data_IF_678790780302
#
_entry.id   IF_678790780302
#
_cell.length_a   1.000
_cell.length_b   1.000
_cell.length_c   1.000
_cell.angle_alpha   90.00
_cell.angle_beta   90.00
_cell.angle_gamma   90.00
#
_symmetry.space_group_name_H-M   'P 1'
#
loop_
_entity.id
_entity.type
_entity.pdbx_description
1 polymer ?
#
# COMPACT_ATOMS: atom_id res chain seq x y z
N UNK A 1 25.86 6.58 3.16
CA UNK A 1 25.33 7.56 2.90
C UNK A 1 23.85 7.24 2.67
N UNK A 2 22.43 7.45 3.31
CA UNK A 2 21.31 7.32 2.87
C UNK A 2 20.97 8.10 1.55
N UNK A 3 20.56 7.12 0.09
CA UNK A 3 20.25 7.64 -1.08
C UNK A 3 18.75 7.91 -0.72
N UNK A 4 18.75 9.18 -1.31
CA UNK A 4 17.20 9.67 -1.55
C UNK A 4 16.00 9.07 -1.92
N UNK A 5 16.90 7.74 -2.88
CA UNK A 5 15.72 6.92 -3.36
C UNK A 5 15.69 5.61 -2.38
N UNK A 6 16.27 5.32 -1.28
CA UNK A 6 16.41 4.06 -0.80
C UNK A 6 14.83 4.08 0.19
N UNK A 7 14.37 5.27 0.50
CA UNK A 7 12.73 5.61 0.86
C UNK A 7 11.70 5.70 0.32
N UNK A 8 12.05 5.17 -1.33
CA UNK A 8 10.75 5.37 -2.17
C UNK A 8 9.76 4.39 -1.25
N UNK A 9 8.43 5.58 -1.60
CA UNK A 9 7.63 4.63 -1.27
C UNK A 9 6.20 4.53 -2.69
N UNK A 10 5.83 3.30 -2.70
CA UNK A 10 5.15 3.44 -3.91
C UNK A 10 3.73 3.08 -3.47
N UNK A 11 2.99 3.56 -4.10
CA UNK A 11 1.29 3.27 -3.73
C UNK A 11 0.74 2.73 -4.30
N UNK A 12 -0.66 1.19 -3.89
CA UNK A 12 -1.20 0.85 -5.27
C UNK A 12 -2.65 1.54 -3.95
N UNK A 13 -2.98 1.80 -3.98
CA UNK A 13 -4.70 2.52 -3.69
C UNK A 13 -6.15 1.89 -4.32
N UNK A 14 -7.12 1.50 -3.59
CA UNK A 14 -8.33 1.08 -4.13
C UNK A 14 -9.27 1.80 -3.27
N UNK A 15 -10.06 3.10 -4.03
CA UNK A 15 -10.91 3.39 -3.35
C UNK A 15 -12.64 2.92 -4.02
N UNK A 16 -13.75 3.39 -3.13
CA UNK A 16 -14.85 3.75 -3.18
C UNK A 16 -15.38 4.26 -4.79
N UNK A 17 -14.94 5.62 -4.96
CA UNK A 17 -15.52 6.33 -6.34
C UNK A 17 -14.27 7.24 -6.13
N UNK A 18 -13.91 8.21 -7.47
CA UNK A 18 -12.86 9.04 -7.58
C UNK A 18 -13.09 10.29 -7.09
N UNK A 19 -12.37 10.63 -6.50
CA UNK A 19 -12.91 12.04 -5.89
C UNK A 19 -14.03 12.06 -4.88
N UNK A 20 -13.94 10.85 -3.81
CA UNK A 20 -15.16 11.07 -2.76
C UNK A 20 -14.98 11.65 -1.72
N UNK A 21 -13.83 12.70 -1.92
CA UNK A 21 -13.61 13.44 -0.62
C UNK A 21 -13.11 12.89 0.31
N UNK A 22 -12.79 13.26 1.68
CA UNK A 22 -12.52 12.81 2.89
C UNK A 22 -13.34 11.44 3.72
N UNK A 23 -14.55 11.25 2.90
CA UNK A 23 -15.34 10.49 3.40
C UNK A 23 -15.49 9.15 2.64
N UNK A 24 -14.24 8.47 1.74
CA UNK A 24 -14.06 7.79 0.66
C UNK A 24 -13.68 6.07 1.57
N UNK A 25 -14.68 5.45 0.89
CA UNK A 25 -13.88 3.43 1.44
C UNK A 25 -12.10 3.12 0.62
N UNK A 26 -11.36 3.18 1.69
CA UNK A 26 -10.16 3.01 0.56
C UNK A 26 -9.20 1.77 1.44
N UNK A 27 -8.52 1.37 0.66
CA UNK A 27 -7.66 0.40 1.12
C UNK A 27 -6.33 0.44 0.24
N UNK A 28 -5.34 0.41 1.05
CA UNK A 28 -3.97 0.60 0.63
C UNK A 28 -2.95 -0.62 0.77
N UNK A 29 -2.37 -0.29 -0.25
CA UNK A 29 -1.25 -1.44 -0.36
C UNK A 29 0.08 -0.28 -0.32
N UNK A 30 1.22 -0.13 0.61
CA UNK A 30 2.20 0.81 0.28
C UNK A 30 3.44 0.36 0.55
N UNK A 31 4.35 -0.28 -0.54
CA UNK A 31 5.82 -0.36 0.26
C UNK A 31 6.66 0.60 0.60
N UNK A 32 7.10 0.76 1.72
CA UNK A 32 8.00 1.38 2.55
C UNK A 32 9.22 1.38 2.49
N UNK A 33 9.86 1.91 1.52
CA UNK A 33 11.26 1.83 1.45
C UNK A 33 12.61 1.73 2.33
N UNK A 34 13.20 1.22 2.23
CA UNK A 34 14.42 1.19 3.62
C UNK A 34 15.70 1.63 3.08
N UNK A 35 16.91 1.84 3.66
CA UNK A 35 18.20 1.77 3.83
C UNK A 35 18.68 1.15 2.69
N UNK A 36 19.29 1.14 1.61
CA UNK A 36 20.00 0.08 0.94
C UNK A 36 20.43 -1.32 1.37
N UNK A 37 20.53 -2.41 1.01
CA UNK A 37 20.32 -3.55 1.89
C UNK A 37 19.51 -3.96 2.70
N UNK A 38 18.85 -2.97 3.15
CA UNK A 38 17.59 -2.92 4.42
C UNK A 38 16.28 -3.72 3.91
N UNK A 39 15.34 -4.69 4.26
CA UNK A 39 14.60 -5.32 3.76
C UNK A 39 12.97 -3.86 3.96
N UNK A 40 12.48 -4.31 2.59
CA UNK A 40 11.61 -3.67 2.50
C UNK A 40 10.09 -3.92 3.19
N UNK A 41 9.26 -2.96 3.45
CA UNK A 41 8.07 -3.35 4.71
C UNK A 41 7.12 -3.14 3.54
N UNK A 42 5.81 -3.74 3.53
CA UNK A 42 4.18 -3.50 3.13
C UNK A 42 3.82 -2.88 4.12
N UNK A 43 3.13 -2.09 4.65
CA UNK A 43 1.66 -1.31 4.82
C UNK A 43 0.60 -1.87 3.98
N UNK A 44 -0.24 -2.34 4.88
CA UNK A 44 -1.68 -2.31 4.47
C UNK A 44 -2.35 -1.70 5.48
N UNK A 45 -3.60 -0.95 4.91
CA UNK A 45 -4.55 -0.12 5.69
C UNK A 45 -6.32 -0.07 5.00
N UNK A 46 -6.86 0.21 5.42
CA UNK A 46 -8.39 0.51 5.64
C UNK A 46 -9.05 1.48 5.99
N UNK A 47 -9.70 2.26 5.14
CA UNK A 47 -10.76 3.55 5.26
C UNK A 47 -12.06 2.82 5.24
N UNK A 48 -12.92 3.31 6.32
CA UNK A 48 -14.20 3.12 6.04
C UNK A 48 -14.78 4.46 6.08
N UNK A 49 -15.53 4.93 5.73
CA UNK A 49 -16.24 6.38 5.27
C UNK A 49 -15.10 7.37 6.05
N UNK A 50 -13.87 6.92 5.17
CA UNK A 50 -13.11 8.35 5.46
C UNK A 50 -12.31 8.27 6.69
N UNK A 51 -12.63 7.05 7.90
CA UNK A 51 -11.82 6.76 9.12
C UNK A 51 -10.84 5.79 8.61
N UNK A 52 -9.93 5.95 8.84
CA UNK A 52 -8.32 4.55 8.62
C UNK A 52 -7.84 4.42 10.04
N UNK A 53 -6.85 4.35 10.19
CA UNK A 53 -5.89 3.69 11.24
C UNK A 53 -6.24 2.33 11.45
N UNK A 54 -6.23 1.37 10.75
CA UNK A 54 -6.45 -0.12 10.45
C UNK A 54 -4.80 -0.59 9.75
N UNK A 55 -4.20 -0.04 10.31
CA UNK A 55 -2.84 -0.57 9.56
C UNK A 55 -1.84 -0.93 9.78
N UNK A 56 -1.45 -2.39 8.75
CA UNK A 56 -0.39 -3.63 9.10
C UNK A 56 0.74 -3.41 8.98
N UNK A 57 1.92 -3.75 9.43
CA UNK A 57 3.32 -3.68 8.55
C UNK A 57 3.86 -5.18 8.74
N UNK A 58 4.26 -5.59 7.43
CA UNK A 58 5.08 -6.66 7.41
C UNK A 58 6.15 -6.89 6.20
N UNK A 59 7.48 -7.33 7.21
CA UNK A 59 8.19 -7.50 6.15
C UNK A 59 8.38 -8.62 5.16
N UNK A 60 8.62 -8.83 4.04
CA UNK A 60 8.51 -9.59 2.93
C UNK A 60 9.80 -10.75 3.04
N UNK A 61 9.28 -12.12 2.81
CA UNK A 61 10.11 -13.19 2.58
C UNK A 61 10.93 -13.03 1.73
N UNK A 62 10.39 -12.19 0.72
CA UNK A 62 11.80 -11.78 -0.39
C UNK A 62 12.08 -10.56 -0.85
N UNK A 63 13.48 -9.93 -1.74
CA UNK A 63 13.13 -8.44 -2.04
C UNK A 63 12.46 -8.28 -3.41
N UNK A 64 11.36 -7.57 -2.85
CA UNK A 64 10.30 -7.32 -3.98
C UNK A 64 10.82 -6.38 -4.90
N UNK A 65 12.49 -6.16 -5.17
CA UNK A 65 12.70 -5.40 -6.37
C UNK A 65 13.61 -6.25 -7.67
N UNK A 66 13.74 -7.80 -7.47
CA UNK A 66 14.41 -8.46 -7.56
C UNK A 66 13.85 -8.95 -8.96
N UNK A 67 12.15 -9.13 -8.83
CA UNK A 67 11.22 -9.38 -10.06
C UNK A 67 9.61 -9.14 -9.60
N UNK A 68 9.13 -8.75 -10.94
CA UNK A 68 7.28 -8.89 -10.38
C UNK A 68 6.83 -10.18 -9.63
N UNK A 69 6.05 -8.97 -8.50
CA UNK A 69 5.48 -10.14 -7.78
C UNK A 69 3.96 -9.77 -7.53
N UNK A 70 3.07 -10.75 -7.36
CA UNK A 70 1.79 -10.42 -7.31
C UNK A 70 0.95 -10.00 -5.87
N UNK A 71 0.63 -9.22 -5.55
CA UNK A 71 -0.29 -8.96 -4.30
C UNK A 71 -1.79 -8.85 -5.43
N UNK A 72 -2.64 -9.37 -4.47
CA UNK A 72 -3.99 -9.04 -4.46
C UNK A 72 -4.85 -9.16 -3.39
N UNK A 73 -5.93 -7.81 -3.76
CA UNK A 73 -6.50 -7.89 -2.55
C UNK A 73 -8.34 -8.82 -3.14
N UNK A 74 -8.72 -9.22 -1.76
CA UNK A 74 -9.75 -10.39 -1.87
C UNK A 74 -10.84 -10.09 -1.37
N UNK A 75 -11.20 -8.75 -2.26
CA UNK A 75 -12.52 -7.53 -1.58
C UNK A 75 -13.85 -8.69 -2.14
N UNK A 76 -14.83 -8.63 -1.63
CA UNK A 76 -16.00 -9.45 -1.86
C UNK A 76 -16.57 -8.78 -3.42
N UNK A 77 -18.17 -8.66 -3.13
CA UNK A 77 -18.58 -7.92 -4.09
C UNK A 77 -18.66 -6.20 -3.53
N UNK A 78 -17.59 -5.56 -3.82
CA UNK A 78 -17.60 -4.17 -3.68
C UNK A 78 -17.03 -3.54 -4.87
N UNK A 79 -17.46 -2.69 -5.46
CA UNK A 79 -16.60 -1.96 -6.26
C UNK A 79 -15.78 -1.32 -5.94
N UNK A 80 -14.48 -1.21 -6.33
CA UNK A 80 -13.51 -0.52 -5.97
C UNK A 80 -12.81 -0.23 -6.91
N UNK A 81 -12.03 0.95 -7.19
CA UNK A 81 -11.84 1.71 -8.75
C UNK A 81 -10.32 1.94 -8.05
N UNK A 82 -9.36 2.10 -8.87
CA UNK A 82 -7.71 2.78 -8.91
C UNK A 82 -7.91 3.90 -8.36
N UNK A 83 -7.50 4.50 -7.15
CA UNK A 83 -7.27 5.91 -7.41
C UNK A 83 -5.78 5.95 -7.50
#
# INVERSE_FOLDING_TARGET
MNNINDYAESLFQLCSENGAGPERDELDFEFLGNKTGEPYLIQTNVYKNGTGGRKMRHMLWFDPTEDYHTYSIHEGRIRMISC
#
